data_IF_136725885878
#
_entry.id   IF_136725885878
#
_cell.length_a   1.000
_cell.length_b   1.000
_cell.length_c   1.000
_cell.angle_alpha   90.00
_cell.angle_beta   90.00
_cell.angle_gamma   90.00
#
_symmetry.space_group_name_H-M   'P 1'
#
loop_
_entity.id
_entity.type
_entity.pdbx_description
1 polymer ?
#
# COMPACT_ATOMS: atom_id res chain seq x y z
N UNK A 1 -26.62 13.73 4.19
CA UNK A 1 -26.01 12.52 3.26
C UNK A 1 -26.16 11.04 3.64
N UNK A 2 -26.70 10.08 3.76
CA UNK A 2 -27.01 8.90 3.76
C UNK A 2 -25.15 8.21 4.20
N UNK A 3 -25.22 7.79 5.33
CA UNK A 3 -23.31 7.08 5.07
C UNK A 3 -23.30 5.65 4.17
N UNK A 4 -24.03 5.35 3.67
CA UNK A 4 -23.93 4.28 3.00
C UNK A 4 -23.65 4.47 1.17
N UNK A 5 -24.27 5.65 1.01
CA UNK A 5 -23.56 6.54 -0.39
C UNK A 5 -22.04 7.06 -0.44
N UNK A 6 -21.53 6.85 0.80
CA UNK A 6 -20.34 7.07 0.97
C UNK A 6 -19.25 6.91 0.10
N UNK A 7 -19.20 5.12 0.19
CA UNK A 7 -18.75 4.43 -0.48
C UNK A 7 -18.68 4.46 -1.93
N UNK A 8 -19.67 4.91 -2.97
CA UNK A 8 -20.22 4.70 -3.92
C UNK A 8 -19.80 6.59 -4.35
N UNK A 9 -20.04 7.31 -3.42
CA UNK A 9 -19.62 8.75 -3.94
C UNK A 9 -18.45 9.51 -4.03
N UNK A 10 -17.26 9.20 -2.17
CA UNK A 10 -16.21 9.35 -2.33
C UNK A 10 -15.08 9.42 -3.35
N UNK A 11 -15.32 8.05 -4.07
CA UNK A 11 -14.01 7.99 -5.27
C UNK A 11 -14.15 8.94 -6.56
N UNK A 12 -15.28 9.65 -6.48
CA UNK A 12 -15.78 10.77 -7.94
C UNK A 12 -14.91 12.54 -6.67
N UNK A 13 -15.73 12.59 -6.14
CA UNK A 13 -15.44 13.62 -4.69
C UNK A 13 -13.71 13.52 -4.42
N UNK A 14 -13.51 12.58 -4.47
CA UNK A 14 -11.78 12.54 -4.18
C UNK A 14 -10.99 12.37 -6.01
N UNK A 15 -11.51 12.64 -6.61
CA UNK A 15 -11.02 12.87 -8.31
C UNK A 15 -10.10 11.75 -8.67
N UNK A 16 -10.90 10.09 -7.73
CA UNK A 16 -10.23 9.21 -8.15
C UNK A 16 -11.42 7.92 -9.65
N UNK A 17 -12.31 8.71 -9.26
CA UNK A 17 -13.33 8.43 -10.79
C UNK A 17 -13.76 9.47 -11.44
N UNK A 18 -13.57 9.58 -12.95
CA UNK A 18 -13.99 11.12 -13.72
C UNK A 18 -15.61 10.68 -13.47
N UNK A 19 -16.37 12.35 -13.46
CA UNK A 19 -17.29 11.96 -13.17
C UNK A 19 -18.61 11.22 -14.66
N UNK A 20 -17.63 11.31 -15.35
CA UNK A 20 -17.89 10.57 -17.07
C UNK A 20 -17.76 9.57 -17.41
N UNK A 21 -17.36 8.96 -16.37
CA UNK A 21 -16.66 7.25 -16.64
C UNK A 21 -17.64 6.21 -16.65
N UNK A 22 -17.75 5.29 -17.41
CA UNK A 22 -18.51 4.24 -17.38
C UNK A 22 -17.91 3.01 -16.05
N UNK A 23 -18.76 2.21 -15.61
CA UNK A 23 -18.71 1.52 -14.82
C UNK A 23 -17.11 0.60 -15.04
N UNK A 24 -17.27 -0.53 -16.77
CA UNK A 24 -16.03 -1.06 -16.36
C UNK A 24 -14.56 0.07 -16.67
N UNK A 25 -14.66 1.24 -16.76
CA UNK A 25 -13.31 2.61 -17.22
C UNK A 25 -13.10 2.52 -15.66
N UNK A 26 -14.10 2.66 -14.39
CA UNK A 26 -13.85 2.61 -13.10
C UNK A 26 -13.06 1.18 -12.48
N UNK A 27 -13.41 -0.18 -12.64
CA UNK A 27 -13.06 -1.44 -12.55
C UNK A 27 -11.61 -1.67 -13.18
N UNK A 28 -11.39 -0.88 -14.33
CA UNK A 28 -10.41 -0.82 -14.59
C UNK A 28 -9.27 -0.22 -13.68
N UNK A 29 -9.32 1.11 -13.19
CA UNK A 29 -8.64 2.06 -12.59
C UNK A 29 -8.96 1.75 -10.75
N UNK A 30 -9.75 0.79 -10.56
CA UNK A 30 -9.57 -0.27 -9.57
C UNK A 30 -8.65 -1.04 -9.33
N UNK A 31 -9.06 -1.97 -10.28
CA UNK A 31 -7.77 -2.99 -10.41
C UNK A 31 -6.50 -2.54 -10.66
N UNK A 32 -6.08 -1.19 -11.23
CA UNK A 32 -4.25 -0.66 -11.37
C UNK A 32 -4.15 -0.04 -10.12
N UNK A 33 -4.90 0.71 -9.54
CA UNK A 33 -4.71 0.97 -7.95
C UNK A 33 -4.25 -0.02 -7.05
N UNK A 34 -5.21 -0.82 -6.95
CA UNK A 34 -5.13 -2.19 -6.21
C UNK A 34 -3.60 -2.99 -6.48
N UNK A 35 -3.65 -3.18 -7.70
CA UNK A 35 -2.48 -3.95 -8.12
C UNK A 35 -1.15 -2.77 -7.66
N UNK A 36 -1.00 -1.47 -7.77
CA UNK A 36 0.19 -0.44 -7.28
C UNK A 36 -0.03 -0.74 -6.20
N UNK A 37 -1.10 -0.56 -5.17
CA UNK A 37 -1.22 -0.53 -3.92
C UNK A 37 -0.34 -1.72 -3.33
N UNK A 38 -1.08 -3.35 -3.97
CA UNK A 38 0.01 -4.09 -3.62
C UNK A 38 1.59 -4.40 -3.91
N UNK A 39 2.19 -3.95 -4.68
CA UNK A 39 3.31 -3.54 -5.46
C UNK A 39 3.87 -2.90 -4.01
N UNK A 40 3.27 -1.86 -3.91
CA UNK A 40 3.87 -0.68 -2.53
C UNK A 40 3.70 -1.87 -1.09
N UNK A 41 3.05 -2.31 -0.94
CA UNK A 41 2.60 -2.90 0.79
C UNK A 41 3.85 -4.14 0.71
N UNK A 42 4.05 -4.82 -0.68
CA UNK A 42 5.11 -5.86 -0.51
C UNK A 42 6.55 -4.98 -0.49
N UNK A 43 6.71 -3.76 -1.17
CA UNK A 43 8.21 -3.30 -1.43
C UNK A 43 8.40 -2.92 0.46
N UNK A 44 6.72 -2.33 1.11
CA UNK A 44 7.24 -1.97 2.58
C UNK A 44 7.87 -3.24 3.55
N UNK A 45 6.98 -4.32 3.43
CA UNK A 45 7.49 -5.72 4.30
C UNK A 45 8.48 -6.09 3.96
N UNK A 46 9.27 -5.80 2.89
CA UNK A 46 10.93 -6.78 2.07
C UNK A 46 11.56 -5.29 2.62
N UNK A 47 11.36 -4.14 2.64
CA UNK A 47 12.19 -3.02 3.40
C UNK A 47 12.08 -2.91 4.87
N UNK A 48 11.03 -3.87 5.22
CA UNK A 48 11.40 -4.08 7.37
C UNK A 48 11.71 -5.07 7.64
N UNK A 49 12.14 -5.91 6.56
CA UNK A 49 12.77 -7.30 6.84
C UNK A 49 14.43 -7.23 6.52
N UNK A 50 14.39 -6.38 5.51
CA UNK A 50 15.75 -6.27 5.30
C UNK A 50 16.45 -5.17 6.93
N UNK A 51 16.22 -4.71 7.29
CA UNK A 51 16.37 -3.44 8.58
C UNK A 51 16.22 -4.66 9.56
N UNK A 52 15.04 -5.14 10.15
CA UNK A 52 15.34 -6.50 11.13
C UNK A 52 16.63 -7.17 10.36
N UNK A 53 17.27 -7.14 9.52
CA UNK A 53 18.03 -8.57 9.12
C UNK A 53 19.35 -7.85 9.84
N UNK A 54 19.21 -6.63 9.10
CA UNK A 54 20.94 -5.81 9.29
C UNK A 54 20.99 -5.25 10.24
N UNK A 55 19.70 -5.22 11.93
CA UNK A 55 19.87 -4.91 13.03
C UNK A 55 20.16 -6.06 13.77
N UNK A 56 19.47 -7.06 13.50
CA UNK A 56 20.58 -8.57 13.89
C UNK A 56 21.49 -8.64 13.87
N UNK A 57 22.37 -8.75 12.92
CA UNK A 57 23.61 -8.55 12.01
C UNK A 57 24.31 -7.70 12.82
N UNK A 58 24.02 -6.45 12.74
CA UNK A 58 24.86 -6.01 14.00
C UNK A 58 25.02 -5.90 15.41
N UNK A 59 23.88 -6.75 15.64
CA UNK A 59 23.71 -7.31 17.22
C UNK A 59 24.82 -8.15 17.69
N UNK A 60 24.61 -9.34 16.69
CA UNK A 60 25.47 -10.08 16.67
C UNK A 60 26.97 -9.99 17.01
N UNK A 61 27.17 -9.15 15.96
CA UNK A 61 29.35 -8.48 15.63
C UNK A 61 28.77 -7.74 16.95
N UNK A 62 28.04 -6.66 17.99
CA UNK A 62 28.68 -6.41 19.09
C UNK A 62 28.73 -7.58 19.74
N UNK A 63 28.03 -8.36 20.20
CA UNK A 63 28.32 -9.30 21.15
C UNK A 63 29.71 -10.82 21.22
N UNK A 64 29.87 -10.91 19.55
CA UNK A 64 31.29 -11.62 19.42
C UNK A 64 32.71 -10.47 19.67
N UNK A 65 32.27 -9.18 20.19
CA UNK A 65 33.40 -8.37 20.18
C UNK A 65 33.87 -7.90 21.93
N UNK A 66 32.27 -8.39 22.26
CA UNK A 66 32.57 -8.11 23.90
C UNK A 66 32.84 -9.43 24.79
N UNK A 67 33.17 -10.58 24.01
CA UNK A 67 34.06 -11.94 24.41
C UNK A 67 35.66 -11.84 24.28
#
# INVERSE_FOLDING_TARGET
MDPKMRKELWPFLLRIFPWSSTYEHRESIRNDLFLRYQRMKRNRILKKFQRLKKQGKSFMLMLNQAS
#
